data_IF_568279437569
#
_entry.id   IF_568279437569
#
_cell.length_a   1.000
_cell.length_b   1.000
_cell.length_c   1.000
_cell.angle_alpha   90.00
_cell.angle_beta   90.00
_cell.angle_gamma   90.00
#
_symmetry.space_group_name_H-M   'P 1'
#
loop_
_entity.id
_entity.type
_entity.pdbx_description
1 polymer ?
#
# COMPACT_ATOMS: atom_id res chain seq x y z
N UNK A 1 -20.36 -9.15 -9.46
CA UNK A 1 -19.31 -10.05 -9.21
C UNK A 1 -18.16 -8.77 -9.27
N UNK A 2 -18.02 -8.80 -8.07
CA UNK A 2 -16.55 -7.93 -8.02
C UNK A 2 -15.52 -8.24 -8.91
N UNK A 3 -14.80 -7.27 -9.52
CA UNK A 3 -13.64 -7.42 -10.72
C UNK A 3 -12.35 -7.00 -10.34
N UNK A 4 -11.19 -7.37 -10.55
CA UNK A 4 -9.84 -7.04 -9.99
C UNK A 4 -9.85 -5.06 -10.38
N UNK A 5 -10.89 -4.91 -10.95
CA UNK A 5 -10.52 -3.29 -11.46
C UNK A 5 -11.04 -2.73 -10.25
N UNK A 6 -12.45 -3.42 -10.25
CA UNK A 6 -13.49 -2.42 -8.78
C UNK A 6 -12.43 -2.84 -7.44
N UNK A 7 -11.74 -3.22 -7.28
CA UNK A 7 -10.74 -3.79 -6.02
C UNK A 7 -9.68 -2.52 -6.35
N UNK A 8 -8.83 -2.38 -7.65
CA UNK A 8 -8.37 -1.16 -7.69
C UNK A 8 -8.47 0.25 -7.44
N UNK A 9 -10.11 0.18 -8.04
CA UNK A 9 -10.59 1.99 -8.04
C UNK A 9 -11.08 1.76 -6.37
N UNK A 10 -11.54 0.81 -5.64
CA UNK A 10 -12.15 0.81 -4.17
C UNK A 10 -10.99 1.40 -3.88
N UNK A 11 -9.92 0.61 -3.40
CA UNK A 11 -8.76 0.54 -2.56
C UNK A 11 -7.68 1.62 -3.16
N UNK A 12 -7.40 2.64 -4.39
CA UNK A 12 -6.57 3.55 -4.34
C UNK A 12 -5.39 2.81 -4.87
N UNK A 13 -5.56 1.57 -5.88
CA UNK A 13 -4.19 0.76 -5.77
C UNK A 13 -3.44 1.58 -6.51
N UNK A 14 -2.12 1.63 -6.58
CA UNK A 14 -0.62 1.93 -7.54
C UNK A 14 -0.38 1.36 -8.18
N UNK A 15 0.41 1.43 -9.22
CA UNK A 15 0.96 0.19 -10.19
C UNK A 15 2.60 0.22 -8.92
N UNK A 16 2.92 -1.52 -8.29
CA UNK A 16 3.77 -1.48 -7.94
C UNK A 16 5.42 -1.72 -8.81
N UNK A 17 6.39 -1.19 -8.73
CA UNK A 17 7.86 -0.98 -9.11
C UNK A 17 8.27 -2.38 -9.86
N UNK A 18 7.82 -3.51 -8.55
CA UNK A 18 8.49 -4.89 -8.79
C UNK A 18 6.99 -5.88 -9.50
N UNK A 19 6.22 -5.13 -9.89
CA UNK A 19 5.02 -5.31 -10.71
C UNK A 19 3.60 -5.44 -9.74
N UNK A 20 2.80 -5.67 -10.22
CA UNK A 20 0.89 -5.75 -9.36
C UNK A 20 0.26 -4.55 -9.17
N UNK A 21 -0.08 -4.60 -8.12
CA UNK A 21 -0.82 -3.10 -7.49
C UNK A 21 -0.95 -3.33 -5.53
N UNK A 22 -0.71 -1.84 -5.59
CA UNK A 22 -0.45 -1.66 -4.20
C UNK A 22 -0.99 -0.40 -3.45
N UNK A 23 -1.27 -0.39 -2.53
CA UNK A 23 -1.47 0.90 -1.79
C UNK A 23 -0.72 1.14 -0.39
N UNK A 24 0.23 1.94 0.48
CA UNK A 24 0.54 2.18 1.41
C UNK A 24 -0.65 2.47 2.16
N UNK A 25 -1.34 1.76 3.22
CA UNK A 25 -2.32 1.95 4.11
C UNK A 25 -2.06 2.43 5.67
N UNK A 26 -0.93 2.01 6.37
CA UNK A 26 -0.09 2.29 7.49
C UNK A 26 1.41 2.45 7.49
N UNK A 27 2.04 3.72 8.46
CA UNK A 27 3.19 3.82 8.55
C UNK A 27 3.05 3.95 9.98
N UNK A 28 3.79 3.36 11.20
CA UNK A 28 4.34 4.19 12.35
C UNK A 28 4.70 5.06 12.57
N UNK A 29 4.73 6.10 13.41
CA UNK A 29 5.41 7.01 13.48
C UNK A 29 6.84 6.62 13.68
N UNK A 30 7.91 7.97 13.57
CA UNK A 30 9.20 7.63 12.75
C UNK A 30 10.08 7.18 14.22
N UNK A 31 10.60 6.30 13.73
CA UNK A 31 11.72 5.21 14.98
C UNK A 31 13.15 5.44 14.82
N UNK A 32 13.56 4.72 14.92
CA UNK A 32 14.99 5.18 15.15
C UNK A 32 15.73 4.92 13.54
N UNK A 33 16.46 6.25 13.99
CA UNK A 33 17.15 6.96 12.42
C UNK A 33 16.21 7.09 11.18
N UNK A 34 15.27 7.45 11.79
CA UNK A 34 14.05 7.94 10.46
C UNK A 34 13.50 6.91 10.05
N UNK A 35 13.37 5.77 10.38
CA UNK A 35 12.60 4.42 9.98
C UNK A 35 11.77 4.13 10.97
N UNK A 36 10.35 3.93 10.33
CA UNK A 36 9.11 3.49 10.94
C UNK A 36 9.22 2.34 11.68
N UNK A 37 8.85 1.71 12.48
CA UNK A 37 8.61 0.23 13.23
C UNK A 37 8.48 -0.19 12.29
N UNK A 38 6.93 -0.31 11.88
CA UNK A 38 6.40 -1.12 10.61
C UNK A 38 5.93 0.21 9.51
N UNK A 39 5.13 -1.21 8.76
CA UNK A 39 4.49 0.07 7.26
C UNK A 39 3.62 -1.24 6.99
N UNK A 40 2.73 -1.11 6.35
CA UNK A 40 1.21 -1.87 6.15
C UNK A 40 0.99 -1.55 4.54
N UNK A 41 0.80 -2.90 3.39
CA UNK A 41 0.23 -2.43 1.86
C UNK A 41 -0.83 -3.87 2.23
#
# INVERSE_FOLDING_TARGET
MTTAQDIIDLLKLERHPEGGWYVQTYRDPEGIDGRAHSTAI
#
